data_IF_704931402145
#
_entry.id   IF_704931402145
#
_cell.length_a   1.000
_cell.length_b   1.000
_cell.length_c   1.000
_cell.angle_alpha   90.00
_cell.angle_beta   90.00
_cell.angle_gamma   90.00
#
_symmetry.space_group_name_H-M   'P 1'
#
loop_
_entity.id
_entity.type
_entity.pdbx_description
1 polymer ?
#
# COMPACT_ATOMS: atom_id res chain seq x y z
N UNK A 1 -31.24 -9.98 7.03
CA UNK A 1 -30.33 -10.49 7.65
C UNK A 1 -29.77 -10.47 6.02
N UNK A 2 -29.03 -9.97 5.33
CA UNK A 2 -27.95 -9.92 4.40
C UNK A 2 -27.02 -9.26 4.24
N UNK A 3 -26.28 -8.13 4.79
CA UNK A 3 -25.29 -7.37 4.51
C UNK A 3 -24.24 -7.88 4.75
N UNK A 4 -24.12 -9.27 5.26
CA UNK A 4 -22.77 -9.56 5.15
C UNK A 4 -21.62 -9.76 3.86
N UNK A 5 -22.52 -10.10 3.03
CA UNK A 5 -22.43 -10.57 1.44
C UNK A 5 -21.73 -9.37 0.84
N UNK A 6 -22.29 -8.56 0.95
CA UNK A 6 -22.16 -7.03 0.22
C UNK A 6 -20.81 -6.28 0.52
N UNK A 7 -20.40 -6.08 1.80
CA UNK A 7 -19.25 -5.53 2.31
C UNK A 7 -18.29 -6.21 1.76
N UNK A 8 -18.20 -7.82 2.21
CA UNK A 8 -17.06 -8.52 1.69
C UNK A 8 -16.62 -8.34 0.29
N UNK A 9 -17.41 -8.50 -0.71
CA UNK A 9 -17.23 -8.34 -2.21
C UNK A 9 -16.50 -6.86 -2.56
N UNK A 10 -16.74 -5.85 -2.00
CA UNK A 10 -16.44 -4.75 -1.90
C UNK A 10 -14.87 -4.39 -1.48
N UNK A 11 -14.19 -5.02 -0.59
CA UNK A 11 -13.08 -5.13 0.28
C UNK A 11 -12.30 -5.58 -0.61
N UNK A 12 -12.59 -7.09 -1.34
CA UNK A 12 -11.46 -7.89 -2.02
C UNK A 12 -11.50 -7.16 -3.39
N UNK A 13 -12.17 -6.67 -4.16
CA UNK A 13 -11.81 -5.41 -4.86
C UNK A 13 -11.11 -4.70 -5.11
N UNK A 14 -10.95 -4.26 -3.96
CA UNK A 14 -10.10 -2.75 -3.41
C UNK A 14 -8.98 -3.62 -3.28
N UNK A 15 -8.77 -4.68 -2.51
CA UNK A 15 -7.40 -5.34 -2.74
C UNK A 15 -6.36 -5.98 -3.55
N UNK A 16 -7.13 -6.06 -5.02
CA UNK A 16 -7.52 -6.86 -6.08
C UNK A 16 -6.74 -5.62 -6.76
N UNK A 17 -7.10 -4.08 -6.78
CA UNK A 17 -6.68 -3.25 -7.52
C UNK A 17 -5.75 -2.16 -6.93
N UNK A 18 -5.36 -2.17 -5.40
CA UNK A 18 -4.05 -1.88 -5.08
C UNK A 18 -3.02 -3.03 -5.44
N UNK A 19 -3.11 -4.30 -5.15
CA UNK A 19 -2.04 -5.33 -5.87
C UNK A 19 -1.87 -4.67 -7.20
N UNK A 20 -2.64 -4.96 -8.30
CA UNK A 20 -2.55 -4.49 -9.39
C UNK A 20 -1.57 -3.63 -9.80
N UNK A 21 -1.78 -1.72 -9.01
CA UNK A 21 -1.39 -0.66 -8.68
C UNK A 21 0.40 -0.83 -8.16
N UNK A 22 0.48 -1.48 -7.11
CA UNK A 22 1.86 -1.46 -6.24
C UNK A 22 2.14 -2.47 -7.47
N UNK A 23 1.75 -3.68 -8.31
CA UNK A 23 2.97 -4.50 -9.37
C UNK A 23 3.20 -3.41 -10.32
N UNK A 24 1.99 -2.61 -10.49
CA UNK A 24 2.28 -1.97 -12.22
C UNK A 24 3.35 -1.03 -11.91
N UNK A 25 3.19 -0.44 -10.46
CA UNK A 25 4.31 0.98 -9.90
C UNK A 25 5.57 0.22 -9.96
N UNK A 26 5.62 -1.13 -9.29
CA UNK A 26 7.15 -1.54 -8.74
C UNK A 26 7.83 -1.98 -10.03
N UNK A 27 6.69 -2.45 -11.41
CA UNK A 27 6.98 -2.82 -12.85
C UNK A 27 7.62 -1.51 -12.95
N UNK A 28 7.08 -0.52 -13.37
CA UNK A 28 7.25 0.74 -14.30
C UNK A 28 8.86 1.04 -13.44
N UNK A 29 8.65 1.16 -12.35
CA UNK A 29 9.84 1.73 -11.39
C UNK A 29 10.94 0.83 -11.21
N UNK A 30 10.87 0.03 -11.53
CA UNK A 30 12.46 -0.97 -11.70
C UNK A 30 12.73 -1.03 -12.76
N UNK A 31 11.83 -1.06 -14.28
CA UNK A 31 12.05 -0.73 -15.59
C UNK A 31 12.60 0.74 -15.72
N UNK A 32 11.99 1.67 -15.30
CA UNK A 32 12.66 2.81 -15.09
C UNK A 32 14.11 2.65 -14.50
N UNK A 33 14.28 2.43 -13.32
CA UNK A 33 15.54 2.24 -12.24
C UNK A 33 16.99 1.53 -13.78
N UNK A 34 16.19 0.40 -13.69
CA UNK A 34 17.48 -0.75 -14.53
C UNK A 34 17.74 0.55 -15.07
N UNK A 35 17.48 1.34 -16.15
CA UNK A 35 18.17 2.41 -17.13
C UNK A 35 19.23 3.41 -16.70
N UNK A 36 19.14 3.66 -15.11
CA UNK A 36 20.07 4.34 -14.19
C UNK A 36 20.92 3.55 -13.55
N UNK A 37 20.33 2.61 -13.05
CA UNK A 37 21.27 1.63 -11.78
C UNK A 37 21.58 0.24 -11.92
N UNK A 38 20.78 -0.45 -12.82
CA UNK A 38 21.17 -1.40 -13.70
C UNK A 38 20.30 -2.79 -12.34
N UNK A 39 21.05 -3.71 -12.31
CA UNK A 39 20.47 -4.99 -11.48
C UNK A 39 19.90 -4.16 -9.71
N UNK A 40 20.19 -3.37 -9.41
CA UNK A 40 20.62 -3.09 -7.87
C UNK A 40 18.87 -2.27 -7.91
N UNK A 41 18.22 -1.50 -9.08
CA UNK A 41 17.30 -1.50 -9.02
C UNK A 41 15.53 -1.97 -8.76
N UNK A 42 16.40 -3.46 -9.33
CA UNK A 42 14.95 -4.48 -9.68
C UNK A 42 14.89 -4.84 -8.04
N UNK A 43 16.48 -5.35 -8.02
CA UNK A 43 15.84 -6.11 -6.33
C UNK A 43 15.25 -5.13 -5.24
N UNK A 44 15.68 -3.71 -5.57
CA UNK A 44 15.23 -2.87 -4.60
C UNK A 44 13.34 -2.81 -4.86
N UNK A 45 13.34 -2.69 -6.06
CA UNK A 45 11.57 -2.39 -6.58
C UNK A 45 10.97 -4.46 -6.27
N UNK A 46 11.70 -5.25 -5.86
CA UNK A 46 11.81 -6.25 -5.31
C UNK A 46 11.29 -6.56 -3.89
N UNK A 47 12.26 -5.93 -3.47
CA UNK A 47 12.21 -5.99 -1.98
C UNK A 47 11.15 -4.79 -1.06
N UNK A 48 10.95 -3.85 -1.85
CA UNK A 48 9.57 -2.84 -1.82
C UNK A 48 8.12 -3.50 -2.09
N UNK A 49 7.97 -4.51 -3.04
CA UNK A 49 6.94 -5.41 -3.29
C UNK A 49 6.86 -6.44 -2.48
N UNK A 50 7.66 -7.03 -1.57
CA UNK A 50 7.78 -7.56 -0.87
C UNK A 50 7.27 -7.24 0.92
N UNK A 51 7.70 -5.76 0.61
CA UNK A 51 7.46 -5.30 1.92
C UNK A 51 5.96 -4.76 2.04
N UNK A 52 5.58 -4.15 0.80
CA UNK A 52 4.49 -3.51 0.55
C UNK A 52 2.94 -4.52 0.33
N UNK A 53 3.01 -5.82 0.04
CA UNK A 53 2.05 -6.57 -0.11
C UNK A 53 1.70 -6.89 1.25
N UNK A 54 2.69 -7.83 1.51
CA UNK A 54 2.34 -8.34 3.19
C UNK A 54 1.11 -7.44 4.24
N UNK A 55 1.95 -5.87 3.93
CA UNK A 55 1.59 -4.71 5.05
C UNK A 55 -0.11 -4.86 4.43
N UNK A 56 -0.27 -4.41 2.78
CA UNK A 56 -1.02 -4.54 2.53
C UNK A 56 -2.65 -5.75 2.83
N UNK A 57 -2.37 -6.53 3.08
CA UNK A 57 -2.56 -8.22 3.37
C UNK A 57 -3.07 -8.23 4.82
N UNK A 58 -2.39 -7.26 5.89
CA UNK A 58 -2.19 -7.59 7.11
C UNK A 58 -3.68 -6.46 7.31
N UNK A 59 -2.94 -5.38 6.80
CA UNK A 59 -4.11 -4.34 6.85
C UNK A 59 -5.39 -4.68 6.64
N UNK A 60 -6.06 -5.04 5.49
CA UNK A 60 -7.22 -6.03 5.12
C UNK A 60 -7.84 -6.84 6.15
N UNK A 61 -7.23 -8.10 6.64
CA UNK A 61 -7.11 -8.90 7.64
C UNK A 61 -7.64 -8.38 8.58
N UNK A 62 -6.98 -7.38 9.51
CA UNK A 62 -7.06 -6.52 10.42
C UNK A 62 -8.74 -5.70 10.34
N UNK A 63 -8.63 -5.29 8.95
CA UNK A 63 -10.42 -4.47 8.98
C UNK A 63 -10.65 -5.74 8.84
N UNK A 64 -11.11 -6.87 8.20
CA UNK A 64 -11.91 -7.71 8.49
C UNK A 64 -12.51 -8.04 9.93
N UNK A 65 -11.86 -8.17 10.91
CA UNK A 65 -11.36 -8.56 11.86
C UNK A 65 -12.15 -7.52 12.80
N UNK A 66 -12.31 -6.20 12.88
CA UNK A 66 -12.37 -4.95 13.38
C UNK A 66 -13.66 -4.75 13.14
N UNK A 67 -14.58 -5.26 12.47
CA UNK A 67 -15.77 -4.80 12.11
C UNK A 67 -16.95 -3.86 12.74
N UNK A 68 -16.49 -3.07 13.77
CA UNK A 68 -17.45 -2.71 14.51
C UNK A 68 -17.92 -1.23 14.32
N UNK A 69 -18.72 -1.05 14.29
CA UNK A 69 -19.06 0.63 14.06
C UNK A 69 -18.28 1.55 14.64
N UNK A 70 -18.19 1.80 15.89
CA UNK A 70 -17.30 2.16 16.99
C UNK A 70 -16.03 2.46 17.13
N UNK A 71 -15.82 1.69 16.38
CA UNK A 71 -14.06 1.03 15.89
C UNK A 71 -13.65 1.50 14.57
N UNK A 72 -14.57 2.16 14.05
CA UNK A 72 -13.88 2.65 12.59
C UNK A 72 -13.00 3.61 12.16
N UNK A 73 -13.02 4.40 13.18
CA UNK A 73 -11.90 5.48 13.56
C UNK A 73 -10.36 4.77 13.65
N UNK A 74 -10.52 3.95 15.06
CA UNK A 74 -9.79 3.15 15.23
C UNK A 74 -8.59 2.60 14.00
N UNK A 75 -9.40 1.95 13.37
CA UNK A 75 -9.56 0.87 12.31
C UNK A 75 -8.50 2.11 11.32
N UNK A 76 -9.30 2.82 10.51
CA UNK A 76 -8.75 3.71 9.89
C UNK A 76 -7.23 4.34 10.05
N UNK A 77 -7.14 4.72 11.43
CA UNK A 77 -5.84 4.69 12.35
C UNK A 77 -4.75 4.01 11.92
N UNK A 78 -5.16 2.66 12.65
CA UNK A 78 -4.05 1.35 12.46
C UNK A 78 -4.18 1.28 11.05
N UNK A 79 -4.74 1.21 10.24
CA UNK A 79 -4.18 0.88 8.79
C UNK A 79 -3.33 2.06 8.27
N UNK A 80 -3.39 3.24 8.36
CA UNK A 80 -2.43 4.16 8.00
C UNK A 80 -1.29 4.07 9.08
N UNK A 81 -1.22 3.80 10.27
CA UNK A 81 -0.48 3.57 10.57
C UNK A 81 0.61 2.41 10.21
N UNK A 82 -0.09 1.67 10.26
CA UNK A 82 0.42 0.24 9.49
C UNK A 82 1.00 0.30 7.71
N UNK A 83 0.26 0.79 6.83
CA UNK A 83 0.94 1.20 5.56
C UNK A 83 1.72 2.41 5.81
N UNK A 84 2.02 3.47 6.52
CA UNK A 84 3.29 4.19 6.31
C UNK A 84 3.89 4.39 7.10
N UNK A 85 3.86 3.62 8.11
CA UNK A 85 5.03 3.41 9.46
C UNK A 85 5.80 2.23 8.61
N UNK A 86 5.25 1.15 8.66
CA UNK A 86 6.04 -0.35 8.26
C UNK A 86 6.78 0.35 6.98
N UNK A 87 6.68 0.41 5.57
CA UNK A 87 7.29 1.36 4.67
C UNK A 87 8.81 2.19 4.93
N UNK A 88 7.98 3.20 5.76
CA UNK A 88 8.84 4.67 6.35
C UNK A 88 9.78 3.95 7.23
N UNK A 89 9.21 2.95 8.00
CA UNK A 89 10.41 2.23 9.44
C UNK A 89 11.19 1.77 8.83
N UNK A 90 11.16 0.77 7.35
CA UNK A 90 12.12 0.06 6.71
C UNK A 90 13.20 0.56 5.94
N UNK A 91 12.30 1.50 5.34
CA UNK A 91 12.90 2.91 4.78
C UNK A 91 14.05 3.66 5.30
N UNK A 92 13.89 4.15 6.58
CA UNK A 92 14.57 4.79 7.56
C UNK A 92 15.95 3.74 7.93
N UNK A 93 15.45 2.16 8.26
CA UNK A 93 16.60 1.16 8.24
C UNK A 93 17.59 0.89 7.61
N UNK A 94 17.30 1.31 6.50
CA UNK A 94 17.86 0.80 5.23
C UNK A 94 18.65 1.80 4.96
N UNK A 95 17.75 2.74 4.87
CA UNK A 95 19.06 4.42 4.62
C UNK A 95 19.78 4.61 6.11
N UNK A 96 19.32 4.53 7.08
CA UNK A 96 20.32 4.77 8.04
C UNK A 96 21.91 3.64 7.79
N UNK A 97 21.42 2.63 7.46
CA UNK A 97 22.85 1.95 7.31
C UNK A 97 23.66 1.65 6.54
N UNK A 98 23.58 3.29 5.56
CA UNK A 98 24.43 3.84 4.74
C UNK A 98 25.14 2.19 3.33
N UNK A 99 24.09 2.00 2.41
CA UNK A 99 24.21 0.96 1.61
C UNK A 99 24.10 1.52 0.14
N UNK A 100 24.89 0.53 -0.95
CA UNK A 100 24.38 0.59 -2.34
C UNK A 100 22.81 1.00 -2.84
N UNK A 101 21.95 0.17 -1.64
CA UNK A 101 20.70 0.01 -2.05
C UNK A 101 19.94 1.50 -1.45
N UNK A 102 20.12 2.35 -0.73
CA UNK A 102 19.94 4.01 -0.49
C UNK A 102 20.41 4.70 -1.55
N UNK A 103 21.55 4.35 -2.06
CA UNK A 103 22.07 5.41 -3.46
C UNK A 103 21.53 4.45 -4.59
N UNK A 104 20.74 2.95 -5.13
CA UNK A 104 19.71 2.71 -5.71
C UNK A 104 18.55 3.32 -5.76
N UNK A 105 18.34 4.31 -5.61
CA UNK A 105 16.92 4.58 -5.51
C UNK A 105 16.04 4.26 -4.77
N UNK A 106 16.08 2.85 -4.16
CA UNK A 106 15.25 2.51 -2.93
C UNK A 106 14.40 2.80 -2.41
N UNK A 107 14.63 4.62 -1.49
CA UNK A 107 13.97 5.48 -0.82
C UNK A 107 12.67 5.80 -1.96
N UNK A 108 12.72 6.37 -2.79
CA UNK A 108 12.19 6.83 -4.53
C UNK A 108 11.69 5.78 -4.35
N UNK A 109 11.48 4.61 -4.47
CA UNK A 109 10.41 3.36 -4.69
C UNK A 109 9.49 3.36 -3.59
N UNK A 110 10.03 3.34 -2.24
CA UNK A 110 9.23 3.29 -1.18
C UNK A 110 8.34 3.86 -1.00
N UNK A 111 8.86 5.73 -1.40
CA UNK A 111 7.56 6.72 -1.43
C UNK A 111 6.80 6.84 -2.69
N UNK A 112 7.19 6.05 -3.54
CA UNK A 112 6.15 5.87 -4.78
C UNK A 112 5.25 4.94 -4.66
N UNK A 113 5.08 3.63 -4.03
CA UNK A 113 4.63 3.20 -3.43
C UNK A 113 3.92 3.26 -2.69
N UNK A 114 4.55 4.04 -1.62
CA UNK A 114 3.41 4.62 -0.71
C UNK A 114 1.95 5.24 -1.50
N UNK A 115 2.79 6.57 -1.88
CA UNK A 115 1.74 7.57 -2.48
C UNK A 115 0.81 6.91 -3.22
N UNK A 116 1.19 5.83 -4.34
CA UNK A 116 0.55 5.02 -5.14
C UNK A 116 -0.39 4.38 -3.97
N UNK A 117 -0.48 4.11 -2.86
CA UNK A 117 -1.56 3.28 -1.87
C UNK A 117 -2.04 4.24 -1.50
N UNK A 118 -1.72 5.54 -1.15
CA UNK A 118 -2.39 6.71 -0.47
C UNK A 118 -3.47 7.30 -1.55
N UNK A 119 -3.11 7.29 -2.99
CA UNK A 119 -3.98 8.13 -4.21
C UNK A 119 -5.11 6.85 -4.02
N UNK A 120 -4.71 5.69 -3.97
CA UNK A 120 -5.83 4.13 -4.50
C UNK A 120 -7.00 4.60 -3.01
N UNK A 121 -6.48 4.42 -2.09
CA UNK A 121 -6.96 4.40 -0.94
C UNK A 121 -7.98 5.93 -0.56
N UNK A 122 -7.58 7.50 -1.21
CA UNK A 122 -8.20 8.70 -1.33
C UNK A 122 -9.36 7.94 -2.31
N UNK A 123 -9.29 7.93 -3.18
CA UNK A 123 -9.79 7.35 -4.46
C UNK A 123 -11.01 6.85 -4.39
N UNK A 124 -10.85 5.34 -3.40
CA UNK A 124 -12.01 4.23 -3.34
C UNK A 124 -13.52 5.33 -2.00
N UNK A 125 -11.86 6.00 -1.07
CA UNK A 125 -12.65 6.71 0.12
C UNK A 125 -13.74 8.45 -0.25
N UNK A 126 -13.18 8.79 -1.59
CA UNK A 126 -14.25 10.05 -2.19
C UNK A 126 -15.50 9.35 -2.58
N UNK A 127 -14.85 7.85 -3.66
CA UNK A 127 -16.33 7.12 -4.29
C UNK A 127 -17.21 6.72 -3.35
N UNK A 128 -16.98 5.88 -2.13
CA UNK A 128 -17.74 5.94 -1.20
C UNK A 128 -18.64 7.38 -0.63
N UNK A 129 -18.03 8.16 -0.37
CA UNK A 129 -19.08 9.60 0.14
C UNK A 129 -19.84 9.97 -0.89
N UNK A 130 -19.58 10.05 -2.32
CA UNK A 130 -20.11 10.50 -3.53
C UNK A 130 -21.25 9.35 -3.64
N UNK A 131 -21.17 8.47 -2.96
CA UNK A 131 -22.63 7.55 -3.26
C UNK A 131 -23.70 7.45 -2.08
N UNK A 132 -23.28 7.89 -0.86
CA UNK A 132 -23.64 7.64 -0.17
C UNK A 132 -24.37 9.91 0.37
N UNK A 133 -24.28 10.59 -0.80
CA UNK A 133 -24.62 11.58 -1.16
C UNK A 133 -26.18 11.61 -2.26
N UNK A 134 -25.93 11.12 -2.89
CA UNK A 134 -26.97 10.68 -3.67
C UNK A 134 -28.19 9.87 -3.19
N UNK A 135 -28.23 9.15 -1.75
CA UNK A 135 -29.50 8.80 -1.32
C UNK A 135 -30.09 9.86 -0.27
#
# INVERSE_FOLDING_TARGET
MNSSGHVRVRTTNQAVWLALALVIVGILGGLLGYTFEGVAAVIAAGLALGVCLPTGVAALVLSARLNQPELALYQILINQVLRAGVPLGICFLVHSRGGTLAEAGFVFYVVALYLTTLVVDAFFLTNRMNAANCE
#
